data_IF_590815126380
#
_entry.id   IF_590815126380
#
_cell.length_a   1.000
_cell.length_b   1.000
_cell.length_c   1.000
_cell.angle_alpha   90.00
_cell.angle_beta   90.00
_cell.angle_gamma   90.00
#
_symmetry.space_group_name_H-M   'P 1'
#
loop_
_entity.id
_entity.type
_entity.pdbx_description
1 polymer ?
#
# COMPACT_ATOMS: atom_id res chain seq x y z
N UNK A 1 -16.54 5.98 -7.28
CA UNK A 1 -15.78 5.07 -7.69
C UNK A 1 -14.23 4.94 -6.92
N UNK A 2 -13.42 5.91 -6.22
CA UNK A 2 -12.53 6.13 -5.88
C UNK A 2 -12.48 4.83 -4.77
N UNK A 3 -13.19 5.00 -4.14
CA UNK A 3 -13.29 4.48 -2.44
C UNK A 3 -12.70 3.05 -2.57
N UNK A 4 -12.31 1.96 -3.57
CA UNK A 4 -11.65 0.86 -3.43
C UNK A 4 -10.36 0.95 -3.38
N UNK A 5 -10.06 2.31 -4.11
CA UNK A 5 -8.10 2.28 -4.28
C UNK A 5 -7.48 2.31 -2.84
N UNK A 6 -8.17 2.73 -1.99
CA UNK A 6 -7.57 2.37 -0.47
C UNK A 6 -7.74 1.23 -0.19
N UNK A 7 -8.52 -0.07 -0.74
CA UNK A 7 -8.64 -1.12 -0.18
C UNK A 7 -7.52 -1.67 -0.93
N UNK A 8 -7.02 -2.03 -2.10
CA UNK A 8 -6.03 -2.09 -2.51
C UNK A 8 -4.54 -2.49 -1.21
N UNK A 9 -3.57 -1.33 -1.12
CA UNK A 9 -3.24 -0.95 -0.19
C UNK A 9 -3.13 -1.96 1.37
N UNK A 10 -4.66 -1.91 1.54
CA UNK A 10 -5.05 -2.79 3.11
C UNK A 10 -4.82 -4.27 2.40
N UNK A 11 -5.15 -4.85 1.26
CA UNK A 11 -5.22 -6.06 0.72
C UNK A 11 -3.54 -6.57 0.65
N UNK A 12 -2.68 -5.68 0.23
CA UNK A 12 -1.41 -5.67 -0.08
C UNK A 12 -0.87 -6.04 1.46
N UNK A 13 -0.86 -4.72 2.19
CA UNK A 13 -0.08 -5.21 3.69
C UNK A 13 -0.53 -6.37 4.52
N UNK A 14 -2.37 -6.68 4.28
CA UNK A 14 -2.26 -8.36 4.81
C UNK A 14 -2.09 -9.17 4.42
N UNK A 15 -1.62 -9.11 3.13
CA UNK A 15 -1.06 -10.61 1.94
C UNK A 15 0.61 -10.43 2.75
N UNK A 16 1.25 -9.05 2.78
CA UNK A 16 2.57 -9.21 3.33
C UNK A 16 2.52 -9.63 4.27
N UNK A 17 1.51 -9.24 5.65
CA UNK A 17 1.52 -9.71 7.34
C UNK A 17 1.51 -11.53 6.89
N UNK A 18 0.75 -12.44 6.48
CA UNK A 18 0.29 -13.57 6.29
C UNK A 18 1.69 -14.42 5.79
N UNK A 19 2.21 -13.65 4.42
CA UNK A 19 3.34 -14.20 4.29
C UNK A 19 4.44 -14.37 4.87
N UNK A 20 4.96 -12.83 5.84
CA UNK A 20 5.65 -13.23 7.28
C UNK A 20 5.93 -14.16 7.86
N UNK A 21 4.30 -14.31 8.10
CA UNK A 21 3.96 -15.63 9.08
C UNK A 21 4.25 -16.48 8.65
N UNK A 22 3.83 -16.99 7.79
CA UNK A 22 3.59 -18.24 7.25
C UNK A 22 5.53 -18.72 7.07
N UNK A 23 5.99 -17.49 6.42
CA UNK A 23 7.57 -18.04 6.56
C UNK A 23 8.32 -18.05 7.55
N UNK A 24 7.31 -17.42 8.86
CA UNK A 24 8.30 -17.32 10.48
C UNK A 24 9.25 -16.17 10.61
N UNK A 25 8.89 -15.27 9.40
CA UNK A 25 9.62 -13.90 9.31
C UNK A 25 8.76 -13.15 10.73
N UNK A 26 9.80 -11.97 11.33
CA UNK A 26 9.38 -11.11 12.59
C UNK A 26 8.60 -9.87 11.42
N UNK A 27 8.18 -9.10 12.22
CA UNK A 27 7.70 -7.85 12.00
C UNK A 27 9.11 -6.76 11.40
N UNK A 28 10.15 -6.56 11.96
CA UNK A 28 11.07 -6.46 11.78
C UNK A 28 11.45 -6.32 10.11
N UNK A 29 11.55 -7.45 10.00
CA UNK A 29 12.61 -8.14 9.12
C UNK A 29 11.41 -8.11 7.49
N UNK A 30 10.04 -8.06 8.03
CA UNK A 30 9.01 -7.45 7.04
C UNK A 30 9.13 -5.92 6.64
N UNK A 31 9.45 -4.97 7.21
CA UNK A 31 9.01 -3.71 7.17
C UNK A 31 9.76 -3.03 6.12
N UNK A 32 10.33 -3.67 5.43
CA UNK A 32 10.50 -2.70 3.75
C UNK A 32 9.61 -2.88 3.03
N UNK A 33 8.69 -3.97 3.74
CA UNK A 33 7.98 -4.81 2.36
C UNK A 33 6.75 -3.63 2.81
N UNK A 34 6.24 -3.60 3.99
CA UNK A 34 5.56 -3.00 4.35
C UNK A 34 5.55 -1.13 3.81
N UNK A 35 7.16 -0.62 3.97
CA UNK A 35 7.27 0.58 3.11
C UNK A 35 6.80 0.72 2.10
N UNK A 36 7.56 -0.43 1.10
CA UNK A 36 7.13 -0.35 -0.58
C UNK A 36 5.55 -0.41 -0.47
N UNK A 37 4.93 -1.00 -0.22
CA UNK A 37 3.24 -1.00 -0.01
C UNK A 37 2.89 0.30 0.01
N UNK A 38 3.49 0.88 1.47
CA UNK A 38 3.22 2.83 1.61
C UNK A 38 2.97 3.76 0.86
N UNK A 39 4.53 3.30 0.31
CA UNK A 39 5.34 4.34 -0.44
C UNK A 39 4.79 4.15 -1.73
N UNK A 40 4.55 2.92 -2.81
CA UNK A 40 3.76 3.26 -3.95
C UNK A 40 2.48 3.34 -4.02
N UNK A 41 1.59 3.20 -2.80
CA UNK A 41 0.39 3.51 -2.78
C UNK A 41 0.02 4.76 -2.80
N UNK A 42 0.82 5.70 -1.86
CA UNK A 42 0.53 7.29 -1.42
C UNK A 42 1.05 7.89 -2.81
N UNK A 43 1.91 7.44 -3.61
CA UNK A 43 2.58 7.72 -4.61
C UNK A 43 1.85 8.06 -5.62
N UNK A 44 0.92 7.01 -5.91
CA UNK A 44 -0.31 6.80 -7.05
C UNK A 44 -1.32 7.34 -6.40
N UNK A 45 -1.85 8.00 -4.84
CA UNK A 45 -2.97 8.38 -4.66
C UNK A 45 -2.43 10.20 -4.60
N UNK A 46 -1.40 10.54 -4.44
CA UNK A 46 -0.63 11.93 -4.79
C UNK A 46 -0.30 12.64 -5.90
N UNK A 47 0.25 11.39 -7.03
CA UNK A 47 -0.34 11.29 -8.41
C UNK A 47 -1.63 11.81 -9.08
N UNK A 48 -2.70 10.49 -8.40
CA UNK A 48 -4.20 10.93 -8.72
C UNK A 48 -4.38 12.44 -7.91
N UNK A 49 -4.25 12.39 -7.07
CA UNK A 49 -4.93 13.72 -5.98
C UNK A 49 -4.35 15.34 -6.66
N UNK A 50 -3.31 15.04 -7.39
CA UNK A 50 -2.77 16.62 -7.91
C UNK A 50 -3.34 16.78 -9.04
N UNK A 51 -3.67 15.38 -10.24
CA UNK A 51 -4.60 15.88 -11.95
C UNK A 51 -5.98 16.04 -11.09
N UNK A 52 -6.45 16.08 -9.77
CA UNK A 52 -7.88 16.31 -9.95
C UNK A 52 -8.16 17.67 -9.95
N UNK A 53 -7.18 18.98 -9.38
CA UNK A 53 -7.21 20.01 -9.72
C UNK A 53 -7.06 20.78 -11.09
N UNK A 54 -5.77 19.76 -11.59
CA UNK A 54 -6.04 20.18 -13.07
C UNK A 54 -6.58 19.63 -14.11
N UNK A 55 -7.72 19.37 -13.98
CA UNK A 55 -8.57 18.67 -14.76
C UNK A 55 -9.49 19.38 -14.37
N UNK A 56 -10.00 20.16 -13.50
CA UNK A 56 -10.81 21.25 -13.01
C UNK A 56 -11.05 22.65 -13.41
#
# INVERSE_FOLDING_TARGET
>A
MIKFLFLIPLLLCLGWFVYLKHNGYTLEQGKKGFIYILVISSTIALFYGLLIPLTH
#
